data_IF_544294390574
#
_entry.id   IF_544294390574
#
_cell.length_a   1.000
_cell.length_b   1.000
_cell.length_c   1.000
_cell.angle_alpha   90.00
_cell.angle_beta   90.00
_cell.angle_gamma   90.00
#
_symmetry.space_group_name_H-M   'P 1'
#
loop_
_entity.id
_entity.type
_entity.pdbx_description
1 polymer ?
#
# COMPACT_ATOMS: atom_id res chain seq x y z
N UNK A 1 -6.01 -4.81 0.43
CA UNK A 1 -6.97 -3.71 0.07
C UNK A 1 -6.14 -2.73 -0.83
N UNK A 2 -6.76 -1.73 -1.76
CA UNK A 2 -6.31 -1.52 -2.98
C UNK A 2 -6.91 0.03 -2.59
N UNK A 3 -6.12 1.40 -2.49
CA UNK A 3 -6.19 3.03 -2.08
C UNK A 3 -5.34 3.68 -2.95
N UNK A 4 -5.93 4.69 -3.43
CA UNK A 4 -5.29 5.78 -3.69
C UNK A 4 -4.48 6.26 -2.92
N UNK A 5 -3.02 7.03 -3.13
CA UNK A 5 -2.32 7.61 -2.20
C UNK A 5 -3.14 9.10 -2.21
N UNK A 6 -3.70 9.74 -3.34
CA UNK A 6 -4.24 10.81 -2.67
C UNK A 6 -5.64 10.46 -2.71
N UNK A 7 -6.24 11.12 -1.79
CA UNK A 7 -7.64 11.12 -1.13
C UNK A 7 -8.05 12.55 -1.06
N UNK A 8 -9.37 13.37 -0.83
CA UNK A 8 -9.75 13.69 -0.08
C UNK A 8 -10.01 13.56 1.41
N UNK A 9 -9.54 14.12 2.69
CA UNK A 9 -9.92 14.11 4.18
C UNK A 9 -8.92 13.53 4.23
N UNK A 10 -8.62 12.10 4.32
CA UNK A 10 -8.00 11.22 4.82
C UNK A 10 -7.15 10.47 3.57
N UNK A 11 -5.45 10.64 3.25
CA UNK A 11 -4.59 10.42 2.66
C UNK A 11 -4.46 8.36 2.64
N UNK A 12 -4.28 7.72 1.00
CA UNK A 12 -4.10 6.02 1.36
C UNK A 12 -3.08 5.89 2.60
N UNK A 13 -1.92 6.81 2.88
CA UNK A 13 -0.96 6.52 3.88
C UNK A 13 -1.33 6.73 5.32
N UNK A 14 -2.43 7.64 5.71
CA UNK A 14 -3.02 7.92 6.81
C UNK A 14 -4.16 6.80 7.03
N UNK A 15 -4.93 5.93 6.30
CA UNK A 15 -5.42 5.09 6.16
C UNK A 15 -4.62 3.51 6.35
N UNK A 16 -3.54 3.67 5.55
CA UNK A 16 -2.92 2.34 5.85
C UNK A 16 -2.07 2.36 7.12
N UNK A 17 -1.55 3.25 8.12
CA UNK A 17 -1.01 3.43 9.59
C UNK A 17 -2.48 2.81 10.26
N UNK A 18 -3.62 3.36 9.79
CA UNK A 18 -4.93 2.99 10.86
C UNK A 18 -4.90 1.39 10.70
N UNK A 19 -5.44 0.71 9.13
CA UNK A 19 -5.28 -0.55 8.66
C UNK A 19 -3.76 -0.99 9.93
N UNK A 20 -2.70 -0.82 9.77
CA UNK A 20 -1.91 -1.36 9.57
C UNK A 20 -1.96 -2.14 11.29
N UNK A 21 -2.65 -0.93 12.17
CA UNK A 21 -2.61 -0.96 13.72
C UNK A 21 -4.21 -2.32 14.04
N UNK A 22 -4.95 -2.12 13.26
CA UNK A 22 -6.35 -2.68 13.40
C UNK A 22 -6.33 -4.31 12.55
N UNK A 23 -5.61 -4.16 11.48
CA UNK A 23 -5.95 -5.14 10.68
C UNK A 23 -4.15 -5.71 10.13
N UNK A 24 -2.92 -5.98 10.83
CA UNK A 24 -1.55 -6.45 10.71
C UNK A 24 -1.29 -6.86 9.46
N UNK A 25 -1.99 -7.81 9.45
CA UNK A 25 -1.49 -8.94 8.28
C UNK A 25 -2.33 -8.65 6.85
N UNK A 26 -2.74 -7.25 6.95
CA UNK A 26 -3.58 -6.93 5.44
C UNK A 26 -2.83 -6.27 4.67
N UNK A 27 -2.64 -6.62 3.55
CA UNK A 27 -1.80 -6.00 2.19
C UNK A 27 -2.27 -4.89 2.16
N UNK A 28 -1.58 -4.27 1.87
CA UNK A 28 -1.89 -2.82 0.81
C UNK A 28 -1.54 -2.65 -0.42
N UNK A 29 -2.45 -2.52 -1.61
CA UNK A 29 -1.69 -1.65 -3.00
C UNK A 29 -2.28 -0.27 -2.86
N UNK A 30 -1.31 0.46 -3.34
CA UNK A 30 -1.39 1.99 -3.17
C UNK A 30 -1.34 2.12 -5.03
N UNK A 31 -2.04 2.87 -5.39
CA UNK A 31 -2.58 4.02 -6.81
C UNK A 31 -2.37 5.17 -6.35
N UNK A 32 -1.52 5.63 -7.58
CA UNK A 32 -0.95 7.29 -7.35
C UNK A 32 -0.75 7.62 -8.99
N UNK A 33 -1.85 8.67 -9.56
CA UNK A 33 -1.64 9.31 -10.77
C UNK A 33 -0.05 10.14 -10.41
N UNK A 34 0.66 10.46 -9.62
CA UNK A 34 1.58 11.78 -9.46
C UNK A 34 2.72 10.45 -8.46
N UNK A 35 3.09 10.10 -8.83
CA UNK A 35 4.58 9.26 -8.65
C UNK A 35 5.32 9.94 -7.94
N UNK A 36 5.94 11.50 -7.56
CA UNK A 36 6.54 12.33 -6.69
C UNK A 36 6.08 12.32 -5.24
N UNK A 37 5.06 11.84 -5.13
CA UNK A 37 4.11 11.98 -3.71
C UNK A 37 4.25 10.87 -3.40
N UNK A 38 5.09 10.13 -3.74
CA UNK A 38 5.79 8.55 -2.80
C UNK A 38 6.65 8.79 -1.85
N UNK A 39 6.46 9.27 -1.33
CA UNK A 39 7.12 9.57 0.32
C UNK A 39 7.42 8.91 1.11
N UNK A 40 7.94 7.23 1.42
CA UNK A 40 8.09 6.91 2.33
C UNK A 40 8.41 7.41 3.15
N UNK A 41 7.66 7.32 4.47
CA UNK A 41 9.11 7.50 5.82
C UNK A 41 8.90 5.86 6.62
N UNK A 42 10.36 6.49 6.60
CA UNK A 42 11.23 5.36 7.11
C UNK A 42 11.00 4.77 8.75
N UNK A 43 9.64 4.91 8.93
CA UNK A 43 9.05 4.25 10.35
C UNK A 43 7.79 3.81 10.03
N UNK A 44 7.30 3.54 8.40
CA UNK A 44 6.39 3.12 8.36
C UNK A 44 6.40 1.27 8.72
N UNK A 45 5.51 0.70 9.49
CA UNK A 45 5.92 -1.04 9.23
C UNK A 45 6.16 -1.55 8.56
N UNK A 46 6.52 -2.36 8.11
CA UNK A 46 7.64 -2.96 7.04
C UNK A 46 6.08 -3.90 6.20
N UNK A 47 5.06 -3.22 5.82
CA UNK A 47 4.08 -3.65 5.06
C UNK A 47 4.50 -3.31 3.53
N UNK A 48 5.20 -4.26 3.18
CA UNK A 48 5.45 -4.68 1.80
C UNK A 48 4.62 -3.61 0.78
N UNK A 49 5.41 -2.57 0.76
CA UNK A 49 4.46 -0.92 -0.01
C UNK A 49 4.42 -1.75 -1.73
N UNK A 50 3.43 -2.54 -2.13
CA UNK A 50 3.04 -2.90 -3.27
C UNK A 50 2.70 -1.23 -4.01
N UNK A 51 2.86 -1.20 -5.44
CA UNK A 51 2.12 0.72 -5.64
C UNK A 51 2.24 0.34 -7.05
N UNK A 52 1.37 0.80 -8.02
CA UNK A 52 0.55 1.21 -9.42
C UNK A 52 0.40 2.06 -9.76
N UNK A 53 1.39 2.79 -10.40
CA UNK A 53 1.05 4.34 -10.64
C UNK A 53 -0.19 4.23 -12.03
N UNK A 54 -0.78 5.17 -11.65
CA UNK A 54 -2.01 5.85 -12.97
C UNK A 54 -1.50 5.99 -14.46
N UNK A 55 -1.77 6.05 -15.24
CA UNK A 55 -2.84 5.11 -15.56
C UNK A 55 -2.57 3.73 -15.91
N UNK A 56 -3.00 2.79 -15.56
CA UNK A 56 -2.73 1.48 -15.49
C UNK A 56 -3.54 0.45 -15.92
N UNK A 57 -3.44 -1.00 -16.67
CA UNK A 57 -4.24 -1.53 -17.22
C UNK A 57 -4.77 -2.28 -16.12
N UNK A 58 -6.50 -2.90 -16.34
CA UNK A 58 -6.71 -3.69 -15.54
C UNK A 58 -5.96 -4.74 -15.50
N UNK A 59 -5.18 -5.43 -16.10
CA UNK A 59 -3.91 -6.73 -15.91
C UNK A 59 -3.15 -6.34 -15.15
N UNK A 60 -2.47 -5.10 -15.02
CA UNK A 60 -1.58 -4.56 -14.03
C UNK A 60 -2.08 -4.69 -12.78
N UNK A 61 -3.17 -4.29 -12.76
CA UNK A 61 -3.51 -4.37 -11.27
C UNK A 61 -3.82 -5.54 -10.25
N UNK A 62 -4.43 -6.65 -11.64
CA UNK A 62 -4.74 -7.87 -10.86
C UNK A 62 -3.07 -8.80 -10.82
N UNK A 63 -1.82 -8.22 -11.62
CA UNK A 63 -0.68 -9.01 -11.51
C UNK A 63 -0.59 -8.25 -9.52
N UNK A 64 -0.24 -7.02 -9.69
CA UNK A 64 -0.20 -6.15 -8.59
C UNK A 64 -0.48 -6.73 -7.65
N UNK A 65 -1.81 -7.15 -7.88
CA UNK A 65 -2.43 -7.82 -6.21
C UNK A 65 -1.91 -9.18 -5.99
N UNK A 66 -1.91 -9.94 -6.91
CA UNK A 66 -1.20 -10.93 -6.92
C UNK A 66 -0.26 -11.59 -6.83
N UNK A 67 1.08 -10.37 -6.86
CA UNK A 67 2.40 -10.26 -6.32
C UNK A 67 2.15 -10.07 -4.70
N UNK A 68 0.93 -8.86 -4.45
CA UNK A 68 1.03 -8.72 -2.86
C UNK A 68 0.57 -9.66 -2.05
N UNK A 69 -0.39 -10.59 -2.74
CA UNK A 69 -0.88 -12.38 -2.14
C UNK A 69 0.38 -12.86 -1.93
N UNK A 70 0.78 -13.16 -2.23
CA UNK A 70 2.32 -14.42 -2.79
C UNK A 70 3.25 -14.03 -1.72
N UNK A 71 3.68 -12.50 -1.70
CA UNK A 71 4.80 -11.97 -0.87
C UNK A 71 4.38 -12.69 0.72
N UNK A 72 5.41 -13.06 1.25
CA UNK A 72 5.56 -13.30 2.66
C UNK A 72 4.92 -12.23 3.63
N UNK A 73 3.74 -12.88 4.60
CA UNK A 73 4.14 -12.14 5.48
C UNK A 73 4.82 -11.41 6.00
N UNK A 74 5.08 -10.14 6.09
CA UNK A 74 6.07 -9.44 6.58
C UNK A 74 5.35 -9.29 8.14
N UNK A 75 5.60 -9.88 8.83
CA UNK A 75 5.14 -9.61 10.61
C UNK A 75 6.10 -8.22 10.84
N UNK A 76 4.87 -7.22 11.61
CA UNK A 76 5.66 -6.39 12.13
C UNK A 76 6.84 -6.37 13.06
N UNK A 77 8.23 -6.18 12.85
CA UNK A 77 8.93 -6.88 14.20
C UNK A 77 8.27 -5.65 15.16
N UNK A 78 7.76 -6.70 16.46
CA UNK A 78 7.51 -6.08 17.46
C UNK A 78 9.16 -5.54 18.14
N UNK A 79 9.04 -3.97 18.95
CA UNK A 79 10.45 -3.89 19.62
C UNK A 79 10.72 -5.00 20.74
#
# INVERSE_FOLDING_TARGET
>A
MVTDVVMPAMGGRELSHHVGRTGPATKIVFTSGYPGEMTIPADSPDTGLFFLAKPFAPRALADKVREALDSPKSTPKTP
#
